data_IF_754606590608
#
_entry.id   IF_754606590608
#
_cell.length_a   1.000
_cell.length_b   1.000
_cell.length_c   1.000
_cell.angle_alpha   90.00
_cell.angle_beta   90.00
_cell.angle_gamma   90.00
#
_symmetry.space_group_name_H-M   'P 1'
#
loop_
_entity.id
_entity.type
_entity.pdbx_description
1 polymer ?
#
# COMPACT_ATOMS: atom_id res chain seq x y z
N UNK A 1 4.01 25.21 -42.70
CA UNK A 1 4.76 24.59 -42.01
C UNK A 1 3.75 23.57 -41.62
N UNK A 2 3.85 21.54 -41.50
CA UNK A 2 3.31 21.38 -40.48
C UNK A 2 3.36 21.63 -39.19
N UNK A 3 2.20 21.64 -38.47
CA UNK A 3 2.06 21.00 -37.23
C UNK A 3 2.65 19.92 -36.59
N UNK A 4 4.05 19.96 -36.03
CA UNK A 4 4.00 19.41 -35.11
C UNK A 4 3.49 18.45 -34.39
N UNK A 5 3.12 17.38 -34.61
CA UNK A 5 2.54 16.00 -33.95
C UNK A 5 2.87 16.50 -32.47
N UNK A 6 1.71 16.63 -31.41
CA UNK A 6 2.39 16.75 -30.19
C UNK A 6 2.78 14.98 -29.84
N UNK A 7 4.46 15.43 -28.96
CA UNK A 7 4.78 13.85 -28.88
C UNK A 7 3.92 13.18 -27.85
N UNK A 8 3.80 11.81 -27.84
CA UNK A 8 3.34 11.09 -27.06
C UNK A 8 3.53 11.25 -25.58
N UNK A 9 2.45 11.35 -25.06
CA UNK A 9 2.88 11.64 -23.40
C UNK A 9 3.23 10.23 -22.81
N UNK A 10 2.62 9.46 -23.65
CA UNK A 10 2.73 7.75 -22.56
C UNK A 10 3.87 7.43 -21.70
N UNK A 11 5.00 7.74 -22.84
CA UNK A 11 6.30 7.40 -22.04
C UNK A 11 6.60 8.33 -21.05
N UNK A 12 6.45 9.49 -20.72
CA UNK A 12 7.01 10.03 -20.04
C UNK A 12 5.81 9.98 -18.64
N UNK A 13 5.06 9.25 -18.31
CA UNK A 13 4.02 9.20 -17.59
C UNK A 13 4.82 7.66 -16.50
N UNK A 14 4.92 6.68 -17.93
CA UNK A 14 5.91 5.51 -17.77
C UNK A 14 6.70 5.90 -17.17
N UNK A 15 7.47 6.35 -17.34
CA UNK A 15 8.84 7.05 -16.54
C UNK A 15 8.49 7.60 -15.44
N UNK A 16 7.70 8.17 -15.06
CA UNK A 16 6.91 8.76 -13.76
C UNK A 16 6.88 7.98 -13.06
N UNK A 17 5.82 6.99 -13.44
CA UNK A 17 5.29 6.19 -12.11
C UNK A 17 6.76 5.12 -11.95
N UNK A 18 7.41 4.60 -13.12
CA UNK A 18 8.43 3.70 -12.61
C UNK A 18 9.28 4.89 -11.55
N UNK A 19 9.47 5.62 -11.62
CA UNK A 19 10.27 6.48 -10.86
C UNK A 19 9.97 6.22 -9.39
N UNK A 20 8.76 6.90 -9.66
CA UNK A 20 7.64 6.59 -8.24
C UNK A 20 7.79 4.89 -7.71
N UNK A 21 7.87 4.35 -8.02
CA UNK A 21 7.72 2.72 -7.42
C UNK A 21 8.71 2.07 -6.68
N UNK A 22 10.15 2.52 -7.13
CA UNK A 22 11.58 2.60 -6.37
C UNK A 22 11.30 3.15 -4.83
N UNK A 23 9.96 4.27 -4.89
CA UNK A 23 10.09 4.37 -3.20
C UNK A 23 9.16 3.63 -2.52
N UNK A 24 8.48 2.66 -2.96
CA UNK A 24 7.44 1.70 -2.35
C UNK A 24 8.04 1.53 -0.84
N UNK A 25 7.49 1.24 0.50
CA UNK A 25 8.19 0.64 1.08
C UNK A 25 8.82 1.63 2.30
N UNK A 26 9.46 2.87 1.39
CA UNK A 26 9.84 3.54 2.24
C UNK A 26 9.66 5.02 2.55
N UNK A 27 8.42 5.55 1.41
CA UNK A 27 8.51 6.79 1.72
C UNK A 27 7.23 7.16 2.63
N UNK A 28 6.29 6.31 3.06
CA UNK A 28 5.19 5.95 3.77
C UNK A 28 5.30 6.73 5.35
N UNK A 29 4.37 7.39 5.69
CA UNK A 29 2.89 7.75 5.45
C UNK A 29 3.06 8.96 4.30
N UNK A 30 4.27 9.41 3.76
CA UNK A 30 3.84 10.08 2.55
C UNK A 30 3.75 9.17 1.22
N UNK A 31 3.20 9.57 0.20
CA UNK A 31 3.09 9.33 -1.19
C UNK A 31 4.03 8.62 -1.55
N UNK A 32 4.31 7.65 -2.48
CA UNK A 32 5.20 7.51 -3.32
C UNK A 32 4.77 8.93 -5.02
N UNK A 33 5.59 9.26 -5.28
CA UNK A 33 5.95 10.58 -6.17
C UNK A 33 7.20 10.55 -7.04
N UNK A 34 6.60 10.17 -8.28
CA UNK A 34 7.82 10.90 -9.38
C UNK A 34 7.44 11.62 -10.17
N UNK A 35 8.21 12.04 -10.73
CA UNK A 35 8.37 13.36 -11.77
C UNK A 35 9.60 13.68 -12.80
N UNK A 36 9.40 13.94 -13.70
CA UNK A 36 9.98 13.73 -15.29
C UNK A 36 9.81 15.60 -15.90
N UNK A 37 11.18 15.90 -16.20
CA UNK A 37 11.06 17.39 -16.47
C UNK A 37 11.49 16.92 -18.16
N UNK A 38 10.76 17.65 -19.43
CA UNK A 38 10.85 17.52 -20.51
C UNK A 38 11.02 18.90 -21.23
N UNK A 39 12.26 18.65 -22.02
CA UNK A 39 11.52 20.06 -23.22
C UNK A 39 12.39 19.33 -24.44
N UNK A 40 11.73 20.09 -25.72
CA UNK A 40 12.18 19.10 -26.98
C UNK A 40 11.12 17.88 -27.09
N UNK A 41 10.57 17.36 -26.46
CA UNK A 41 10.54 15.71 -26.31
C UNK A 41 11.60 14.70 -25.93
N UNK A 42 12.46 15.26 -25.08
CA UNK A 42 13.26 14.62 -24.26
C UNK A 42 13.75 14.87 -22.76
N UNK A 43 13.66 13.87 -21.91
CA UNK A 43 13.66 14.20 -20.56
C UNK A 43 15.15 14.73 -20.09
N UNK A 44 14.97 15.87 -19.71
CA UNK A 44 16.61 16.62 -19.07
C UNK A 44 16.74 16.49 -17.62
N UNK A 45 15.84 15.95 -16.92
CA UNK A 45 15.91 15.88 -15.74
C UNK A 45 14.41 14.84 -14.98
N UNK A 46 15.12 13.68 -13.96
CA UNK A 46 14.03 12.48 -13.08
C UNK A 46 14.46 12.68 -11.72
N UNK A 47 13.21 12.49 -10.99
CA UNK A 47 13.58 12.35 -9.27
C UNK A 47 11.96 11.52 -9.25
N UNK A 48 12.34 10.62 -7.98
CA UNK A 48 10.95 9.98 -7.21
C UNK A 48 11.32 10.95 -5.67
N UNK A 49 10.64 10.48 -4.74
CA UNK A 49 10.27 10.59 -3.66
C UNK A 49 11.39 9.35 -2.77
N UNK A 50 12.51 9.21 -2.81
CA UNK A 50 13.34 8.28 -2.26
C UNK A 50 12.99 7.40 -0.40
N UNK A 51 12.71 8.01 0.17
CA UNK A 51 12.03 7.85 1.45
C UNK A 51 11.09 8.89 2.89
N UNK A 52 11.09 8.99 3.30
CA UNK A 52 10.17 9.75 3.92
C UNK A 52 11.56 10.72 5.29
N UNK A 53 11.32 11.99 5.02
CA UNK A 53 12.44 13.28 5.10
C UNK A 53 13.28 13.15 4.14
N UNK A 54 13.62 12.56 3.26
CA UNK A 54 14.26 13.45 2.27
C UNK A 54 13.57 14.13 0.96
N UNK A 55 14.45 14.50 -0.11
CA UNK A 55 13.90 15.62 -1.63
C UNK A 55 12.27 14.96 -1.71
N UNK A 56 11.64 15.51 -2.29
CA UNK A 56 10.53 15.44 -2.66
C UNK A 56 10.64 15.32 -4.57
N UNK A 57 9.90 14.31 -5.00
CA UNK A 57 10.41 13.94 -6.28
C UNK A 57 11.24 15.75 -7.43
N UNK A 58 9.81 16.36 -7.40
CA UNK A 58 10.18 17.18 -8.09
C UNK A 58 11.33 17.89 -7.89
N UNK A 59 11.79 18.52 -6.50
CA UNK A 59 13.22 18.85 -6.61
C UNK A 59 14.20 17.79 -6.58
N UNK A 60 14.08 16.51 -6.57
CA UNK A 60 15.08 15.39 -6.86
C UNK A 60 15.23 15.77 -8.64
N UNK A 61 14.36 16.13 -9.38
CA UNK A 61 14.05 16.13 -10.65
C UNK A 61 14.50 17.48 -11.15
N UNK A 62 14.56 18.62 -10.34
CA UNK A 62 15.20 19.79 -10.55
C UNK A 62 17.05 19.57 -10.40
N UNK A 63 17.16 19.08 -9.00
CA UNK A 63 18.55 18.52 -8.85
C UNK A 63 19.26 17.66 -9.65
N UNK A 64 18.74 16.72 -10.68
CA UNK A 64 18.68 15.50 -11.84
C UNK A 64 19.52 16.79 -12.62
N UNK A 65 18.41 17.58 -12.95
CA UNK A 65 18.60 18.37 -14.07
C UNK A 65 19.73 19.17 -14.63
N UNK A 66 20.01 20.10 -13.22
CA UNK A 66 20.92 20.76 -12.70
C UNK A 66 22.53 20.04 -12.88
N UNK A 67 22.20 18.72 -12.41
CA UNK A 67 23.67 18.04 -12.64
C UNK A 67 24.25 17.46 -13.93
N UNK A 68 22.97 17.36 -14.76
CA UNK A 68 23.32 16.84 -16.09
C UNK A 68 23.58 18.45 -16.66
N UNK A 69 23.73 19.55 -15.98
CA UNK A 69 24.15 20.30 -17.30
C UNK A 69 22.80 21.18 -17.99
N UNK A 70 21.65 20.72 -17.80
CA UNK A 70 20.67 20.84 -18.41
C UNK A 70 19.50 22.52 -17.77
N UNK A 71 19.38 23.24 -18.80
CA UNK A 71 18.01 24.25 -18.04
C UNK A 71 17.01 23.84 -18.20
N UNK A 72 16.51 24.25 -17.11
CA UNK A 72 14.82 23.86 -16.59
C UNK A 72 14.06 24.73 -17.57
N UNK A 73 13.92 26.26 -17.30
CA UNK A 73 13.62 26.90 -17.71
C UNK A 73 12.48 26.92 -19.26
N UNK A 74 11.30 27.20 -19.29
CA UNK A 74 10.70 26.72 -20.20
C UNK A 74 10.13 25.56 -20.25
N UNK A 75 10.57 24.37 -19.67
CA UNK A 75 9.94 22.97 -19.93
C UNK A 75 8.80 22.37 -19.40
N UNK A 76 8.73 21.38 -19.75
CA UNK A 76 7.30 20.20 -18.98
C UNK A 76 7.59 19.66 -18.07
N UNK A 77 6.67 19.44 -16.97
CA UNK A 77 7.48 18.54 -15.99
C UNK A 77 5.75 17.77 -15.49
N UNK A 78 6.02 16.49 -15.75
CA UNK A 78 5.12 15.79 -15.41
C UNK A 78 4.98 14.73 -13.97
N UNK A 79 4.03 15.11 -13.12
CA UNK A 79 4.18 14.67 -11.71
C UNK A 79 3.32 14.25 -11.38
N UNK A 80 3.36 12.69 -10.38
CA UNK A 80 2.57 11.54 -10.35
C UNK A 80 1.62 12.14 -9.40
N UNK A 81 2.10 13.25 -8.83
CA UNK A 81 0.81 13.59 -7.63
C UNK A 81 0.88 15.23 -7.99
N UNK A 82 0.08 15.91 -6.99
CA UNK A 82 -0.33 17.48 -6.68
C UNK A 82 0.75 18.05 -6.34
N UNK A 83 2.12 18.92 -6.98
CA UNK A 83 3.06 19.23 -6.06
C UNK A 83 2.67 20.47 -4.60
N UNK A 84 3.50 19.83 -3.63
CA UNK A 84 2.85 20.25 -2.57
C UNK A 84 3.32 22.20 -2.36
N UNK A 85 2.02 22.89 -1.39
CA UNK A 85 2.21 24.14 -1.19
C UNK A 85 2.13 24.23 0.20
N UNK A 86 2.62 23.76 0.83
CA UNK A 86 2.73 24.18 2.20
C UNK A 86 4.35 23.18 2.80
N UNK A 87 5.01 24.49 3.79
CA UNK A 87 6.12 23.83 4.20
C UNK A 87 5.88 22.44 5.29
N UNK A 88 6.86 21.51 4.86
CA UNK A 88 7.11 20.80 5.95
C UNK A 88 8.58 20.82 6.21
N UNK A 89 8.89 19.32 6.54
CA UNK A 89 10.39 19.23 6.20
C UNK A 89 11.10 19.81 4.83
N UNK A 90 10.83 20.04 3.79
CA UNK A 90 10.89 20.67 2.49
C UNK A 90 10.44 22.05 2.35
N UNK A 91 10.91 23.21 2.25
CA UNK A 91 10.04 24.05 1.20
C UNK A 91 8.78 23.62 0.35
N UNK A 92 8.20 24.38 -0.09
CA UNK A 92 7.00 23.90 -1.01
C UNK A 92 7.29 23.59 -2.46
N UNK A 93 7.12 22.26 -3.35
CA UNK A 93 7.72 22.43 -4.54
C UNK A 93 6.99 23.14 -5.50
N UNK A 94 6.10 23.37 -5.74
CA UNK A 94 5.07 24.55 -5.85
C UNK A 94 6.19 25.77 -6.42
N UNK A 95 6.78 26.58 -4.98
CA UNK A 95 7.74 27.66 -5.41
C UNK A 95 8.74 27.24 -5.94
N UNK A 96 9.53 25.91 -6.10
CA UNK A 96 10.57 25.33 -6.84
C UNK A 96 10.43 25.64 -8.09
N UNK A 97 9.46 24.85 -8.82
CA UNK A 97 8.82 24.76 -10.12
C UNK A 97 8.68 26.26 -10.15
N UNK A 98 8.40 27.27 -9.41
CA UNK A 98 8.39 28.47 -10.09
C UNK A 98 9.27 29.49 -10.12
N UNK A 99 10.27 28.67 -9.28
CA UNK A 99 12.20 29.53 -9.17
C UNK A 99 12.84 28.87 -10.39
N UNK A 100 12.63 27.73 -10.66
CA UNK A 100 12.92 26.95 -11.89
C UNK A 100 12.45 27.60 -12.87
N UNK A 101 11.25 28.28 -13.51
CA UNK A 101 10.53 28.80 -14.67
C UNK A 101 10.29 28.02 -15.55
N UNK A 102 9.93 26.80 -15.29
CA UNK A 102 8.83 26.23 -15.80
C UNK A 102 7.96 26.35 -16.70
N UNK A 103 7.78 25.88 -17.67
CA UNK A 103 6.77 27.06 -18.70
C UNK A 103 4.97 26.12 -18.37
N UNK A 104 5.27 24.43 -17.87
CA UNK A 104 3.76 24.19 -18.07
C UNK A 104 4.03 22.91 -17.02
N UNK A 105 3.12 22.39 -15.65
CA UNK A 105 2.97 21.44 -15.33
C UNK A 105 1.62 20.47 -15.19
N UNK A 106 2.10 19.44 -15.45
CA UNK A 106 0.78 18.35 -15.91
C UNK A 106 0.93 17.60 -14.67
N UNK A 107 0.03 17.34 -14.12
CA UNK A 107 -0.45 16.55 -12.81
C UNK A 107 -1.21 15.32 -13.00
N UNK A 108 -0.66 13.86 -12.50
CA UNK A 108 -1.35 12.74 -12.77
C UNK A 108 -2.45 12.56 -11.83
N UNK A 109 -2.12 12.86 -10.15
CA UNK A 109 -3.40 12.60 -8.84
C UNK A 109 -3.06 13.80 -8.64
N UNK A 110 -4.64 15.08 -8.20
CA UNK A 110 -4.71 15.79 -7.31
C UNK A 110 -4.30 15.26 -5.59
N UNK A 111 -3.71 15.90 -4.83
CA UNK A 111 -3.71 16.11 -3.30
C UNK A 111 -4.77 15.97 -2.52
N UNK A 112 -5.55 15.14 -2.24
CA UNK A 112 -6.84 15.24 -1.10
C UNK A 112 -6.60 15.63 0.04
N UNK A 113 -5.51 16.22 0.63
CA UNK A 113 -5.41 16.64 1.84
C UNK A 113 -5.48 17.94 1.63
N UNK A 114 -6.14 18.79 3.02
CA UNK A 114 -6.52 20.56 3.24
C UNK A 114 -5.75 21.23 2.98
N UNK A 115 -4.15 20.27 2.88
CA UNK A 115 -2.95 21.38 2.95
C UNK A 115 -2.58 21.51 1.75
N UNK A 116 -2.97 21.13 0.32
CA UNK A 116 -2.50 20.84 -0.32
C UNK A 116 -3.00 21.06 -1.47
N UNK A 117 -4.46 20.46 -1.31
CA UNK A 117 -5.60 20.61 -2.82
C UNK A 117 -5.56 21.87 -3.30
N UNK A 118 -5.59 21.82 -4.14
CA UNK A 118 -6.00 22.67 -5.30
C UNK A 118 -4.97 24.12 -5.06
N UNK A 119 -4.04 23.91 -3.84
CA UNK A 119 -2.73 25.23 -3.91
C UNK A 119 -1.90 25.22 -4.48
N UNK A 120 -1.36 24.51 -4.86
CA UNK A 120 -0.44 23.99 -5.57
C UNK A 120 -0.29 24.49 -6.79
N UNK A 121 -0.96 23.91 -7.46
CA UNK A 121 -1.79 24.31 -8.62
C UNK A 121 -2.35 26.08 -8.89
N UNK A 122 -2.94 26.39 -7.75
CA UNK A 122 -2.67 28.00 -7.87
C UNK A 122 -1.49 28.60 -7.91
N UNK A 123 -0.72 28.35 -6.66
CA UNK A 123 0.41 29.22 -6.55
C UNK A 123 1.43 29.33 -8.13
N UNK A 124 1.21 27.79 -8.75
CA UNK A 124 1.82 27.76 -10.22
C UNK A 124 1.09 28.90 -11.29
N UNK A 125 -0.25 28.61 -11.34
CA UNK A 125 -1.03 29.45 -12.28
C UNK A 125 -0.83 31.28 -12.33
N UNK A 126 -0.72 31.27 -10.71
CA UNK A 126 -0.57 32.75 -10.26
C UNK A 126 0.68 33.74 -10.83
N UNK A 127 1.59 32.57 -10.87
CA UNK A 127 3.12 32.64 -11.19
C UNK A 127 3.19 32.41 -13.04
N UNK A 128 1.92 32.42 -13.81
CA UNK A 128 1.97 32.48 -14.82
C UNK A 128 2.61 30.84 -15.62
N UNK A 129 2.29 29.58 -15.09
CA UNK A 129 2.76 28.71 -14.95
C UNK A 129 1.55 27.85 -15.61
N UNK A 130 1.52 27.07 -16.79
CA UNK A 130 -0.10 26.32 -17.43
C UNK A 130 0.09 25.18 -16.49
N UNK A 131 -0.97 25.09 -15.95
CA UNK A 131 -1.10 23.84 -14.94
C UNK A 131 -2.41 22.69 -15.60
N UNK A 132 -2.44 21.16 -15.93
CA UNK A 132 -3.41 20.92 -16.26
C UNK A 132 -3.05 19.81 -15.61
N UNK A 133 -4.54 19.13 -15.85
CA UNK A 133 -4.68 17.66 -15.39
C UNK A 133 -3.71 16.26 -16.48
N UNK A 134 -3.39 15.43 -16.44
CA UNK A 134 -2.84 14.45 -16.98
C UNK A 134 -3.83 13.43 -18.01
N UNK A 135 -3.82 12.84 -19.16
CA UNK A 135 -4.93 11.67 -19.57
C UNK A 135 -5.74 11.09 -18.67
N UNK A 136 -6.78 10.55 -19.30
CA UNK A 136 -7.65 9.64 -18.50
C UNK A 136 -6.74 8.61 -18.11
N UNK A 137 -6.49 8.33 -18.55
CA UNK A 137 -5.62 6.40 -18.64
C UNK A 137 -4.42 7.42 -17.36
N UNK A 138 -3.42 8.08 -17.90
CA UNK A 138 -2.26 8.11 -17.11
C UNK A 138 -2.68 8.99 -15.51
N UNK A 139 -3.81 9.29 -15.44
CA UNK A 139 -4.71 9.89 -14.06
C UNK A 139 -5.08 8.29 -13.46
N UNK A 140 -5.28 7.92 -14.00
CA UNK A 140 -5.92 6.22 -13.53
C UNK A 140 -4.61 5.82 -12.57
N UNK A 141 -4.09 5.65 -13.35
CA UNK A 141 -2.61 4.98 -13.05
C UNK A 141 -1.82 5.33 -12.27
N UNK A 142 -1.87 7.16 -11.86
CA UNK A 142 -1.35 8.11 -11.01
C UNK A 142 -2.14 7.66 -9.47
N UNK A 143 -3.12 7.33 -9.88
CA UNK A 143 -4.37 7.06 -8.51
C UNK A 143 -4.25 5.84 -7.83
N UNK A 144 -3.98 5.13 -9.15
CA UNK A 144 -3.33 3.26 -8.51
C UNK A 144 -1.99 3.46 -7.70
N UNK A 145 -1.06 4.09 -8.16
CA UNK A 145 0.03 4.38 -7.62
C UNK A 145 0.27 4.37 -6.09
N UNK A 146 -0.73 5.72 -5.75
CA UNK A 146 -0.65 6.45 -4.18
C UNK A 146 -2.21 5.75 -3.34
N UNK A 147 -3.14 4.85 -3.56
CA UNK A 147 -4.04 4.57 -3.38
C UNK A 147 -3.93 4.38 -1.64
N UNK A 148 -2.78 3.83 -0.93
CA UNK A 148 -2.90 3.75 0.60
C UNK A 148 -2.47 5.38 1.19
N UNK A 149 -2.07 6.13 0.49
CA UNK A 149 -2.52 7.60 0.79
C UNK A 149 -3.75 8.25 0.55
N UNK A 150 -3.93 8.28 -0.33
CA UNK A 150 -5.50 8.35 -0.70
C UNK A 150 -6.99 7.72 0.20
N UNK A 151 -6.56 6.83 0.58
CA UNK A 151 -7.91 5.63 1.41
C UNK A 151 -7.73 6.33 2.99
N UNK A 152 -6.54 6.71 3.18
CA UNK A 152 -5.99 7.26 4.46
C UNK A 152 -5.87 8.70 4.35
N UNK A 153 -6.33 9.86 3.56
CA UNK A 153 -6.77 10.82 3.54
C UNK A 153 -7.75 10.89 4.20
N UNK A 154 -8.64 10.13 3.05
CA UNK A 154 -9.65 10.01 2.85
C UNK A 154 -11.12 9.51 4.46
N UNK A 155 -10.61 8.73 4.81
CA UNK A 155 -11.17 7.99 6.19
C UNK A 155 -10.30 7.55 6.94
N UNK A 156 -8.52 7.84 7.13
CA UNK A 156 -8.38 7.89 8.70
C UNK A 156 -7.29 6.33 8.45
N UNK A 157 -7.67 5.55 7.59
CA UNK A 157 -7.72 4.01 7.62
C UNK A 157 -6.74 3.47 7.07
N UNK A 158 -5.99 2.72 6.97
CA UNK A 158 -4.75 1.51 5.75
C UNK A 158 -5.86 1.14 4.83
N UNK A 159 -4.63 1.08 3.78
CA UNK A 159 -5.48 0.10 2.35
C UNK A 159 -5.56 -1.29 2.99
N UNK A 160 -6.39 -2.01 2.53
CA UNK A 160 -6.20 -3.42 2.91
C UNK A 160 -6.23 -3.96 1.38
N UNK A 161 -4.91 -4.95 1.68
CA UNK A 161 -4.90 -6.55 0.47
C UNK A 161 -5.03 -7.52 1.33
N UNK A 162 -6.33 -7.92 0.95
CA UNK A 162 -6.35 -9.46 1.52
C UNK A 162 -5.00 -10.68 0.84
N UNK A 163 -4.62 -11.66 1.36
CA UNK A 163 -3.85 -11.88 0.54
C UNK A 163 -4.44 -13.41 0.85
N UNK A 164 -4.66 -14.51 0.00
CA UNK A 164 -4.56 -16.22 0.01
C UNK A 164 -3.94 -16.72 -0.87
N UNK A 165 -3.74 -18.78 0.08
CA UNK A 165 -3.05 -19.49 -0.49
C UNK A 165 -3.73 -20.34 -0.15
N UNK A 166 -4.84 -21.09 -1.71
CA UNK A 166 -5.62 -22.32 -1.55
C UNK A 166 -5.20 -23.16 -2.24
N UNK A 167 -6.04 -24.46 -2.22
CA UNK A 167 -5.91 -25.21 -3.30
C UNK A 167 -7.01 -25.33 -4.43
N UNK A 168 -7.16 -26.11 -5.37
CA UNK A 168 -8.14 -25.77 -5.87
C UNK A 168 -9.76 -25.54 -6.18
N UNK A 169 -9.97 -26.28 -5.24
CA UNK A 169 -11.26 -26.63 -4.36
C UNK A 169 -11.33 -25.73 -3.23
N UNK A 170 -10.62 -24.60 -3.03
CA UNK A 170 -10.64 -23.74 -2.16
C UNK A 170 -10.56 -23.87 -0.95
N UNK A 171 -9.48 -24.75 -0.71
CA UNK A 171 -9.37 -24.93 0.87
C UNK A 171 -7.59 -24.36 1.53
N UNK A 172 -7.51 -24.05 2.45
CA UNK A 172 -6.59 -23.14 3.05
C UNK A 172 -5.56 -24.60 4.08
N UNK A 173 -6.08 -25.53 4.27
CA UNK A 173 -5.58 -26.20 5.14
C UNK A 173 -6.32 -27.96 5.21
N UNK A 174 -5.80 -28.90 5.50
CA UNK A 174 -6.32 -30.00 5.68
C UNK A 174 -7.27 -30.66 6.73
N UNK A 175 -7.81 -31.46 6.95
CA UNK A 175 -8.78 -31.70 8.14
C UNK A 175 -8.23 -31.34 9.47
N UNK A 176 -7.05 -32.22 9.19
CA UNK A 176 -6.06 -31.94 10.44
C UNK A 176 -5.56 -30.59 11.17
N UNK A 177 -5.52 -29.64 9.73
CA UNK A 177 -4.59 -28.13 9.95
C UNK A 177 -3.24 -28.48 9.39
N UNK A 178 -3.03 -29.44 9.03
CA UNK A 178 -1.55 -29.28 8.07
C UNK A 178 -2.31 -28.46 6.88
N UNK A 179 -1.15 -27.16 6.45
CA UNK A 179 -1.48 -26.07 5.69
C UNK A 179 0.10 -25.94 4.66
N UNK A 180 1.30 -26.49 5.34
CA UNK A 180 2.69 -26.23 4.36
C UNK A 180 3.19 -27.38 3.72
N UNK A 181 3.41 -26.90 2.32
CA UNK A 181 3.21 -25.65 1.83
C UNK A 181 1.74 -25.71 0.70
N UNK A 182 1.28 -25.10 0.74
CA UNK A 182 0.28 -25.19 -0.52
C UNK A 182 0.35 -23.87 -1.63
N UNK A 183 1.11 -23.28 -1.56
CA UNK A 183 1.43 -22.27 -2.62
C UNK A 183 3.29 -22.73 -2.64
N UNK A 184 3.44 -22.47 -3.92
CA UNK A 184 4.84 -22.82 -4.32
C UNK A 184 5.94 -21.90 -4.13
N UNK A 185 7.24 -21.82 -4.51
CA UNK A 185 8.35 -21.09 -3.99
C UNK A 185 7.86 -19.80 -4.29
N UNK A 186 7.93 -19.73 -5.87
CA UNK A 186 7.86 -18.32 -6.69
C UNK A 186 6.83 -17.59 -6.00
N UNK A 187 5.77 -18.07 -5.63
CA UNK A 187 4.17 -17.20 -4.96
C UNK A 187 4.46 -16.79 -3.47
N UNK A 188 5.58 -17.79 -2.59
CA UNK A 188 6.41 -17.06 -1.23
C UNK A 188 7.40 -16.33 -1.34
N UNK A 189 7.64 -16.34 -2.23
CA UNK A 189 9.08 -14.91 -2.91
C UNK A 189 8.02 -13.47 -3.11
N UNK A 190 7.33 -13.53 -4.08
CA UNK A 190 6.25 -12.32 -4.80
C UNK A 190 5.45 -11.81 -2.96
N UNK A 191 5.21 -12.78 -2.21
CA UNK A 191 4.73 -12.31 -0.94
C UNK A 191 5.43 -11.82 0.24
N UNK A 192 7.03 -12.17 -0.13
CA UNK A 192 7.80 -11.66 0.73
C UNK A 192 8.58 -9.83 -0.07
N UNK A 193 7.81 -9.95 -1.44
CA UNK A 193 8.18 -8.57 -2.37
C UNK A 193 6.78 -7.73 -1.40
N UNK A 194 5.57 -8.46 -1.57
CA UNK A 194 4.71 -7.21 -1.00
C UNK A 194 4.56 -6.88 0.43
N UNK A 195 5.26 -7.66 1.50
CA UNK A 195 5.84 -7.15 3.07
C UNK A 195 6.62 -6.16 2.92
N UNK A 196 7.52 -5.93 2.08
CA UNK A 196 8.97 -5.15 1.81
C UNK A 196 8.18 -3.73 1.58
N UNK A 197 6.67 -3.94 0.56
CA UNK A 197 6.29 -2.79 -0.04
C UNK A 197 5.11 -2.11 0.65
N UNK A 198 4.82 -2.93 2.13
CA UNK A 198 3.74 -2.73 2.85
C UNK A 198 4.10 -1.85 4.04
N UNK A 199 3.01 -1.13 4.67
CA UNK A 199 3.94 -0.88 6.22
C UNK A 199 3.25 -1.45 6.89
N UNK A 200 2.33 -2.66 7.50
CA UNK A 200 1.98 -3.40 8.10
C UNK A 200 1.80 -4.86 7.60
N UNK A 201 2.13 -5.99 8.36
CA UNK A 201 1.73 -7.60 7.71
C UNK A 201 0.57 -7.92 8.85
N UNK A 202 -0.25 -8.44 8.60
CA UNK A 202 -1.11 -9.06 9.37
C UNK A 202 -1.59 -10.05 9.70
N UNK A 203 -1.98 -10.82 10.79
CA UNK A 203 -2.26 -12.18 11.00
C UNK A 203 -3.47 -12.44 12.08
N UNK A 204 -4.34 -13.51 11.59
CA UNK A 204 -5.27 -14.08 13.42
C UNK A 204 -4.19 -14.39 14.19
N UNK A 205 -5.13 -14.48 15.13
CA UNK A 205 -4.28 -15.64 16.26
C UNK A 205 -4.54 -16.77 16.26
N UNK A 206 -5.29 -17.38 15.40
CA UNK A 206 -5.36 -18.87 14.99
C UNK A 206 -4.11 -18.82 13.95
N UNK A 207 -3.58 -18.62 13.15
CA UNK A 207 -2.39 -18.47 11.92
C UNK A 207 -1.37 -18.50 12.90
N UNK A 208 -1.25 -17.27 13.81
CA UNK A 208 -0.14 -16.92 14.68
C UNK A 208 0.05 -18.24 15.30
N UNK A 209 -0.87 -18.69 16.44
CA UNK A 209 -0.78 -19.88 16.98
C UNK A 209 -0.44 -21.50 16.15
N UNK A 210 -0.67 -21.67 14.75
CA UNK A 210 -0.17 -22.64 14.20
C UNK A 210 0.77 -22.70 13.60
N UNK A 211 1.57 -21.13 13.07
CA UNK A 211 2.80 -21.42 12.60
C UNK A 211 3.82 -20.34 13.46
N UNK A 212 3.85 -19.96 14.68
CA UNK A 212 4.47 -18.71 14.81
C UNK A 212 5.44 -17.90 14.29
N UNK A 213 4.62 -17.09 13.60
CA UNK A 213 5.44 -16.51 11.92
C UNK A 213 5.75 -15.21 12.65
N UNK A 214 7.13 -15.00 11.88
CA UNK A 214 8.36 -13.80 12.20
C UNK A 214 7.55 -12.79 11.75
N UNK A 215 6.52 -12.37 10.12
CA UNK A 215 5.72 -11.54 10.00
C UNK A 215 7.14 -10.89 9.34
N UNK A 216 7.95 -10.69 8.61
CA UNK A 216 9.20 -10.34 8.44
C UNK A 216 9.10 -10.54 6.76
N UNK A 217 9.55 -9.46 5.96
CA UNK A 217 10.09 -9.35 4.56
C UNK A 217 11.66 -9.91 4.60
N UNK A 218 11.75 -10.72 3.52
CA UNK A 218 12.89 -11.60 3.42
C UNK A 218 13.29 -12.02 1.86
N UNK A 219 13.79 -10.26 1.30
CA UNK A 219 14.13 -10.23 0.24
C UNK A 219 16.20 -9.89 0.15
N UNK A 220 16.50 -9.59 -1.31
CA UNK A 220 17.69 -9.22 -1.13
C UNK A 220 18.01 -7.52 -1.61
N UNK A 221 18.70 -7.08 -0.98
CA UNK A 221 18.71 -5.19 -0.92
C UNK A 221 18.26 -5.06 0.67
N UNK A 222 18.11 -3.06 0.31
CA UNK A 222 17.48 -2.54 1.66
C UNK A 222 16.55 -2.95 1.46
N UNK A 223 15.69 -3.51 2.95
CA UNK A 223 14.61 -3.40 3.10
C UNK A 223 14.04 -2.62 4.44
N UNK A 224 12.67 -1.75 4.37
CA UNK A 224 12.28 -1.39 5.46
C UNK A 224 11.01 -2.74 6.18
N UNK A 225 11.16 -3.59 7.57
CA UNK A 225 10.72 -4.26 7.68
C UNK A 225 8.75 -3.40 8.33
N UNK A 226 7.88 -4.45 7.85
CA UNK A 226 6.74 -4.38 8.18
C UNK A 226 6.12 -4.29 9.65
N UNK A 227 5.66 -3.49 10.14
CA UNK A 227 4.92 -3.31 11.14
C UNK A 227 3.96 -5.20 11.42
N UNK A 228 4.46 -5.59 12.50
CA UNK A 228 3.87 -7.22 12.56
C UNK A 228 2.70 -7.28 13.06
N UNK A 229 1.18 -7.33 13.04
CA UNK A 229 0.26 -7.05 13.45
C UNK A 229 -0.36 -8.66 13.41
N UNK A 230 -0.97 -8.43 15.38
CA UNK A 230 -1.61 -9.79 15.31
C UNK A 230 -3.09 -9.61 16.02
N UNK A 231 -3.98 -9.93 15.41
CA UNK A 231 -5.34 -9.84 15.61
C UNK A 231 -6.03 -11.19 16.68
N UNK A 232 -5.71 -10.52 18.01
CA UNK A 232 -5.37 -11.45 18.87
C UNK A 232 -6.72 -11.16 19.89
N UNK A 233 -7.60 -11.68 19.00
CA UNK A 233 -9.38 -11.62 20.24
C UNK A 233 -8.93 -12.77 21.29
N UNK A 234 -8.67 -13.53 21.52
CA UNK A 234 -8.29 -14.40 22.62
C UNK A 234 -6.52 -14.37 23.00
N UNK A 235 -6.45 -13.99 23.95
CA UNK A 235 -4.92 -13.86 24.23
C UNK A 235 -3.93 -15.20 24.10
N UNK A 236 -3.26 -15.00 23.06
CA UNK A 236 -3.07 -16.57 22.68
C UNK A 236 -1.23 -15.83 22.53
N UNK A 237 -0.91 -14.73 22.08
CA UNK A 237 0.46 -13.61 21.81
C UNK A 237 0.99 -14.05 22.92
N UNK A 238 2.20 -14.48 23.32
CA UNK A 238 3.60 -14.49 24.39
C UNK A 238 4.64 -13.57 24.03
N UNK A 239 5.76 -13.41 25.12
CA UNK A 239 6.39 -12.16 24.84
C UNK A 239 7.30 -13.15 24.25
N UNK A 240 7.53 -14.63 24.13
CA UNK A 240 8.56 -15.45 23.71
C UNK A 240 8.54 -15.42 22.43
N UNK A 241 7.52 -15.60 21.70
CA UNK A 241 6.97 -15.67 20.45
C UNK A 241 8.26 -15.28 19.20
N UNK A 242 8.30 -15.85 18.00
CA UNK A 242 9.41 -15.53 16.81
C UNK A 242 9.19 -14.28 16.57
N UNK A 243 7.76 -13.91 16.69
CA UNK A 243 7.19 -12.59 16.16
C UNK A 243 8.26 -11.62 17.15
N UNK A 244 8.35 -11.49 18.30
CA UNK A 244 9.24 -10.80 18.83
C UNK A 244 10.78 -10.57 18.59
N UNK A 245 11.19 -10.96 18.04
CA UNK A 245 12.04 -11.73 17.50
C UNK A 245 13.12 -10.30 16.49
N UNK A 246 14.03 -10.06 16.76
CA UNK A 246 14.40 -8.13 16.18
C UNK A 246 13.15 -6.98 16.03
N UNK A 247 12.97 -7.28 17.54
CA UNK A 247 11.71 -6.14 17.58
C UNK A 247 12.13 -4.72 17.15
N UNK A 248 13.22 -4.26 17.53
CA UNK A 248 14.00 -3.03 16.85
C UNK A 248 13.77 -2.68 15.99
N UNK A 249 13.59 -4.09 14.73
CA UNK A 249 13.75 -3.69 13.22
C UNK A 249 12.15 -2.84 12.98
N UNK A 250 11.42 -3.56 13.52
CA UNK A 250 10.00 -2.62 13.18
C UNK A 250 8.86 -3.28 14.37
N UNK A 251 7.43 -2.11 14.39
CA UNK A 251 7.07 -2.70 15.94
C UNK A 251 6.35 -3.78 15.91
N UNK A 252 6.17 -4.40 17.03
CA UNK A 252 5.05 -5.44 17.12
C UNK A 252 3.61 -4.95 17.63
N UNK A 253 2.67 -5.04 17.16
CA UNK A 253 1.28 -4.35 17.43
C UNK A 253 0.45 -5.89 17.57
N UNK A 254 0.29 -5.92 18.76
CA UNK A 254 -1.31 -6.70 19.29
C UNK A 254 -2.39 -6.21 19.36
N UNK A 255 -3.33 -6.50 18.56
CA UNK A 255 -4.98 -5.75 18.57
C UNK A 255 -6.10 -7.06 19.15
N UNK A 256 -6.23 -6.62 20.63
CA UNK A 256 -6.43 -7.40 21.64
C UNK A 256 -8.03 -6.88 21.15
N UNK A 257 -9.14 -7.91 22.14
CA UNK A 257 -10.03 -7.37 22.18
C UNK A 257 -10.67 -6.69 23.77
N UNK A 258 -11.70 -5.84 23.56
CA UNK A 258 -12.04 -5.13 24.55
C UNK A 258 -12.17 -5.98 26.06
N UNK A 259 -12.61 -7.08 26.04
CA UNK A 259 -12.95 -7.79 27.21
C UNK A 259 -11.46 -8.87 27.24
N UNK A 260 -10.55 -8.38 27.29
CA UNK A 260 -8.67 -9.28 26.92
C UNK A 260 -8.77 -8.72 28.36
N UNK A 261 -8.05 -9.31 29.67
CA UNK A 261 -7.94 -9.10 30.47
C UNK A 261 -6.52 -8.18 30.96
N UNK A 262 -6.46 -7.32 31.26
CA UNK A 262 -5.20 -6.44 31.38
C UNK A 262 -3.78 -7.56 31.66
N UNK A 263 -4.00 -8.54 32.69
CA UNK A 263 -3.22 -8.60 33.26
C UNK A 263 -1.76 -9.71 32.02
N UNK A 264 -2.80 -9.81 30.97
CA UNK A 264 -2.41 -10.33 29.82
C UNK A 264 -1.87 -9.59 29.16
N UNK A 265 -2.06 -7.92 28.89
CA UNK A 265 -1.56 -7.30 28.20
C UNK A 265 -0.42 -6.52 28.57
N UNK A 266 -0.13 -6.72 29.74
CA UNK A 266 1.04 -6.03 30.82
C UNK A 266 2.14 -6.54 29.70
N UNK A 267 2.79 -7.77 30.42
CA UNK A 267 3.61 -9.10 29.49
C UNK A 267 4.09 -8.63 28.16
N UNK A 268 2.94 -8.42 27.37
CA UNK A 268 3.53 -7.82 26.15
C UNK A 268 3.80 -6.22 25.46
N UNK A 269 3.15 -5.25 26.54
CA UNK A 269 4.04 -4.19 26.30
C UNK A 269 5.17 -4.13 27.09
N UNK A 270 5.70 -5.15 28.26
CA UNK A 270 6.69 -4.95 28.60
C UNK A 270 8.18 -5.57 27.70
N UNK A 271 7.53 -5.97 27.05
CA UNK A 271 8.16 -7.01 25.76
C UNK A 271 8.29 -5.87 24.54
N UNK A 272 7.81 -4.80 24.51
CA UNK A 272 7.96 -3.70 23.19
C UNK A 272 6.49 -3.55 22.45
N UNK A 273 5.91 -4.16 22.95
CA UNK A 273 4.91 -4.58 21.56
C UNK A 273 3.79 -3.07 22.04
N UNK A 274 3.33 -2.55 20.89
CA UNK A 274 2.28 -1.60 20.98
C UNK A 274 0.98 -2.59 21.46
N UNK A 275 -0.03 -2.40 22.20
CA UNK A 275 -1.27 -3.08 22.34
C UNK A 275 -2.47 -2.26 22.11
N UNK A 276 -3.14 -2.29 21.20
CA UNK A 276 -4.65 -1.69 20.78
C UNK A 276 -5.53 -2.63 21.24
N UNK A 277 -6.16 -1.92 22.02
CA UNK A 277 -7.98 -2.69 21.76
C UNK A 277 -8.92 -2.52 21.05
N UNK A 278 -9.05 -2.89 20.36
CA UNK A 278 -10.56 -2.99 19.36
C UNK A 278 -11.73 -2.82 20.28
N UNK A 279 -12.66 -2.51 19.73
CA UNK A 279 -13.84 -2.35 20.19
C UNK A 279 -14.70 -2.85 19.13
N UNK A 280 -16.35 -3.03 19.39
CA UNK A 280 -17.63 -3.40 18.74
C UNK A 280 -18.23 -4.83 18.82
N UNK A 281 -19.25 -4.63 18.42
CA UNK A 281 -20.21 -5.97 19.05
C UNK A 281 -20.08 -7.13 18.66
N UNK A 282 -19.59 -7.14 17.45
CA UNK A 282 -19.30 -8.46 16.53
C UNK A 282 -17.56 -8.41 15.62
N UNK A 283 -17.22 -9.38 15.08
CA UNK A 283 -15.75 -9.42 14.34
C UNK A 283 -15.43 -8.25 13.53
N UNK A 284 -16.42 -7.90 12.59
CA UNK A 284 -16.49 -6.82 11.53
C UNK A 284 -16.16 -5.50 12.10
N UNK A 285 -17.34 -5.03 13.00
CA UNK A 285 -17.12 -3.77 13.52
C UNK A 285 -15.57 -3.61 14.40
N UNK A 286 -15.36 -4.84 15.33
CA UNK A 286 -13.71 -4.76 16.02
C UNK A 286 -12.84 -4.74 14.99
N UNK A 287 -12.85 -5.23 13.71
CA UNK A 287 -12.26 -5.11 12.36
C UNK A 287 -11.74 -3.67 12.49
N UNK A 288 -13.02 -2.99 11.78
CA UNK A 288 -13.22 -1.36 11.44
C UNK A 288 -12.60 -0.90 13.11
N UNK A 289 -12.76 -0.48 14.04
CA UNK A 289 -12.20 -0.20 14.99
C UNK A 289 -10.65 -0.17 15.03
N UNK A 290 -10.30 -1.37 15.13
CA UNK A 290 -8.59 -2.05 14.90
C UNK A 290 -8.11 -0.91 13.70
N UNK A 291 -8.48 -1.10 12.48
CA UNK A 291 -8.35 -0.08 11.57
C UNK A 291 -8.39 1.36 11.78
N UNK A 292 -9.05 1.93 12.49
CA UNK A 292 -8.73 3.71 12.95
C UNK A 292 -7.82 3.51 13.68
N UNK A 293 -7.48 2.75 14.75
CA UNK A 293 -6.30 2.47 15.55
C UNK A 293 -5.20 2.83 14.75
N UNK A 294 -5.36 1.82 13.89
CA UNK A 294 -3.65 1.45 12.65
C UNK A 294 -3.53 2.48 12.21
N UNK A 295 -4.37 3.08 12.00
CA UNK A 295 -4.54 4.65 10.86
C UNK A 295 -3.85 5.58 11.74
N UNK A 296 -4.01 5.57 13.05
CA UNK A 296 -3.39 6.42 14.21
C UNK A 296 -2.37 6.41 14.52
N UNK A 297 -1.51 4.61 14.36
CA UNK A 297 -0.09 4.62 14.15
C UNK A 297 0.67 4.85 12.78
N UNK A 298 -0.24 5.80 12.13
CA UNK A 298 0.71 5.98 10.97
C UNK A 298 0.77 4.99 9.75
N UNK A 299 0.15 3.76 9.97
CA UNK A 299 0.08 2.68 9.35
C UNK A 299 -0.94 2.79 7.90
N UNK A 300 -0.48 3.09 6.55
CA UNK A 300 -1.11 3.92 5.43
C UNK A 300 -1.63 2.34 4.51
N UNK A 301 -0.95 0.96 4.86
CA UNK A 301 -1.34 -0.04 4.08
C UNK A 301 -1.01 -1.28 4.77
N UNK A 302 -1.98 -2.22 4.53
CA UNK A 302 -1.54 -3.47 5.55
C UNK A 302 -1.60 -4.67 4.36
N UNK A 303 -0.88 -5.61 4.06
CA UNK A 303 -1.24 -7.16 3.95
C UNK A 303 -1.83 -7.91 5.15
N UNK A 304 -2.91 -8.49 4.67
CA UNK A 304 -3.61 -9.07 5.30
C UNK A 304 -3.41 -10.24 5.22
N UNK A 305 -2.44 -11.82 5.79
CA UNK A 305 -2.34 -12.96 5.90
C UNK A 305 -3.23 -13.74 6.63
N UNK A 306 -4.26 -13.28 7.26
CA UNK A 306 -5.02 -13.85 7.97
C UNK A 306 -5.96 -14.99 7.49
N UNK A 307 -5.64 -16.56 8.74
CA UNK A 307 -6.78 -17.39 8.62
C UNK A 307 -8.36 -17.03 8.03
N UNK A 308 -8.73 -18.30 7.95
CA UNK A 308 -10.24 -17.98 7.04
C UNK A 308 -11.00 -17.26 8.18
N UNK A 309 -10.96 -17.03 9.44
CA UNK A 309 -11.59 -16.50 10.26
C UNK A 309 -11.54 -14.76 9.80
N UNK A 310 -10.57 -14.53 10.12
CA UNK A 310 -9.89 -12.82 10.36
C UNK A 310 -10.74 -12.65 8.56
N UNK A 311 -10.15 -13.31 7.59
CA UNK A 311 -10.10 -12.88 5.83
C UNK A 311 -12.10 -12.83 5.86
N UNK A 312 -12.89 -13.51 6.80
CA UNK A 312 -14.47 -13.09 6.77
C UNK A 312 -14.83 -12.42 7.60
N UNK A 313 -14.17 -11.51 8.48
CA UNK A 313 -14.19 -10.39 9.37
C UNK A 313 -13.83 -9.37 8.32
N UNK A 314 -12.74 -9.03 8.69
CA UNK A 314 -12.27 -8.27 7.17
C UNK A 314 -13.13 -8.31 5.66
N UNK A 315 -13.55 -8.87 5.02
CA UNK A 315 -14.93 -9.08 4.28
C UNK A 315 -16.21 -8.71 4.58
N UNK A 316 -16.81 -9.16 5.55
CA UNK A 316 -17.91 -8.43 6.00
C UNK A 316 -17.90 -7.20 6.76
N UNK A 317 -16.55 -6.91 6.86
CA UNK A 317 -16.33 -5.40 7.35
C UNK A 317 -16.42 -4.57 5.97
N UNK A 318 -16.71 -4.85 4.74
CA UNK A 318 -16.33 -4.17 3.83
C UNK A 318 -15.45 -3.54 3.48
N UNK A 319 -13.97 -3.65 4.64
CA UNK A 319 -12.60 -2.71 4.33
C UNK A 319 -11.87 -3.12 3.61
N UNK A 320 -12.06 -5.13 2.90
CA UNK A 320 -10.74 -5.20 1.91
C UNK A 320 -11.15 -4.27 0.27
N UNK A 321 -9.67 -4.01 0.34
CA UNK A 321 -9.49 -3.21 -1.37
C UNK A 321 -9.16 -3.51 -2.38
N UNK A 322 -8.51 -4.82 -1.61
CA UNK A 322 -7.85 -5.47 -2.62
C UNK A 322 -7.41 -7.04 -2.51
N UNK A 323 -7.51 -8.09 -3.11
CA UNK A 323 -7.58 -9.29 -2.95
C UNK A 323 -6.54 -9.77 -4.00
N UNK A 324 -5.59 -10.62 -3.33
CA UNK A 324 -4.61 -11.37 -4.04
C UNK A 324 -4.79 -12.97 -3.96
N UNK A 325 -5.22 -13.63 -4.63
CA UNK A 325 -4.97 -15.01 -4.32
C UNK A 325 -4.47 -16.38 -5.14
N UNK A 326 -3.48 -16.61 -4.28
CA UNK A 326 -2.65 -17.90 -5.29
C UNK A 326 -4.02 -19.46 -5.03
N UNK A 327 -3.84 -19.44 -6.10
CA UNK A 327 -4.60 -21.05 -6.64
C UNK A 327 -3.65 -21.53 -6.69
N UNK A 328 -3.38 -23.05 -5.69
CA UNK A 328 -2.24 -23.94 -5.99
C UNK A 328 -2.88 -25.27 -6.94
N UNK A 329 -2.34 -25.76 -7.99
CA UNK A 329 -2.53 -27.03 -8.37
C UNK A 329 -2.81 -28.17 -7.55
N UNK A 330 -3.83 -28.13 -6.39
CA UNK A 330 -3.89 -28.85 -4.89
C UNK A 330 -5.43 -29.41 -5.07
N UNK A 331 -5.57 -30.31 -4.72
CA UNK A 331 -6.92 -31.00 -4.49
C UNK A 331 -7.08 -31.35 -2.95
N UNK A 332 -7.75 -30.53 -1.88
CA UNK A 332 -7.64 -30.87 -0.52
C UNK A 332 -8.83 -32.18 -0.11
N UNK A 333 -9.88 -32.01 -0.95
CA UNK A 333 -11.18 -32.22 -0.20
C UNK A 333 -11.99 -32.08 1.29
N UNK A 334 -11.67 -32.56 2.23
CA UNK A 334 -12.45 -31.96 3.46
C UNK A 334 -11.32 -31.34 4.35
N UNK A 335 -11.57 -30.34 4.41
CA UNK A 335 -10.92 -28.84 5.08
C UNK A 335 -11.30 -27.70 5.34
N UNK A 336 -10.59 -26.49 5.85
CA UNK A 336 -11.08 -25.62 6.00
C UNK A 336 -11.10 -24.51 5.10
N UNK A 337 -12.54 -23.96 4.65
CA UNK A 337 -12.55 -23.25 3.39
C UNK A 337 -11.35 -21.86 3.85
N UNK A 338 -10.84 -21.14 2.60
CA UNK A 338 -10.14 -20.23 2.53
C UNK A 338 -11.11 -18.83 3.28
N UNK A 339 -12.10 -18.57 3.39
CA UNK A 339 -12.82 -17.51 4.11
C UNK A 339 -14.07 -18.52 4.90
N UNK A 340 -14.42 -17.95 6.28
CA UNK A 340 -14.98 -18.24 7.34
C UNK A 340 -15.78 -17.04 7.34
N UNK A 341 -17.01 -17.32 7.69
CA UNK A 341 -18.85 -16.27 7.99
C UNK A 341 -19.62 -16.66 7.89
N UNK A 342 -20.82 -16.01 7.88
CA UNK A 342 -22.17 -16.32 7.61
C UNK A 342 -22.06 -16.33 6.15
N UNK A 343 -21.62 -15.27 5.31
CA UNK A 343 -22.26 -15.21 4.03
C UNK A 343 -23.01 -14.49 3.44
N UNK A 344 -23.32 -14.47 2.44
CA UNK A 344 -24.78 -13.80 2.18
C UNK A 344 -26.12 -14.71 1.89
N UNK A 345 -27.11 -14.78 2.30
CA UNK A 345 -28.55 -15.76 2.51
C UNK A 345 -28.89 -16.44 0.62
N UNK A 346 -28.39 -15.25 0.00
CA UNK A 346 -28.67 -15.06 -2.11
C UNK A 346 -27.53 -14.73 -2.75
N UNK A 347 -27.32 -15.45 -3.54
CA UNK A 347 -26.14 -15.01 -4.82
C UNK A 347 -25.91 -13.74 -4.93
N UNK A 348 -27.43 -13.53 -5.50
CA UNK A 348 -27.03 -12.13 -5.66
C UNK A 348 -26.64 -11.11 -4.50
N UNK A 349 -26.76 -11.14 -3.50
CA UNK A 349 -26.13 -10.19 -2.64
C UNK A 349 -24.48 -10.40 -2.46
N UNK A 350 -23.92 -11.84 -3.51
CA UNK A 350 -22.63 -11.92 -3.32
C UNK A 350 -21.85 -10.74 -3.31
N UNK A 351 -20.89 -10.36 -2.92
CA UNK A 351 -19.23 -9.63 -3.42
C UNK A 351 -19.06 -10.00 -4.81
N UNK A 352 -19.29 -8.73 -5.60
CA UNK A 352 -19.19 -9.34 -7.24
C UNK A 352 -17.74 -8.24 -7.16
N UNK A 353 -16.60 -9.06 -7.52
CA UNK A 353 -15.50 -8.76 -8.29
C UNK A 353 -14.93 -8.72 -9.55
N UNK A 354 -14.96 -7.10 -9.97
CA UNK A 354 -14.61 -6.53 -10.78
C UNK A 354 -13.26 -6.91 -11.55
N UNK A 355 -12.80 -6.55 -12.32
CA UNK A 355 -12.10 -6.70 -13.42
C UNK A 355 -10.76 -7.19 -12.94
N UNK A 356 -10.93 -8.70 -12.81
CA UNK A 356 -10.34 -9.53 -12.07
C UNK A 356 -8.66 -9.87 -12.89
N UNK A 357 -7.84 -9.93 -12.83
CA UNK A 357 -6.70 -10.11 -13.82
C UNK A 357 -6.08 -11.86 -13.23
N UNK A 358 -5.48 -12.40 -13.93
CA UNK A 358 -5.24 -13.72 -13.91
C UNK A 358 -3.53 -14.19 -14.27
N UNK A 359 -2.63 -14.56 -13.23
CA UNK A 359 -1.49 -14.60 -14.21
C UNK A 359 -0.74 -15.89 -13.54
N UNK A 360 0.11 -16.67 -13.86
CA UNK A 360 0.61 -17.95 -13.68
C UNK A 360 2.18 -17.66 -12.81
N UNK A 361 1.97 -17.84 -11.64
CA UNK A 361 3.45 -17.45 -10.61
C UNK A 361 4.17 -18.89 -10.23
N UNK A 362 5.17 -19.47 -10.98
CA UNK A 362 5.44 -20.57 -11.24
C UNK A 362 4.77 -22.04 -11.32
N UNK A 363 4.13 -22.70 -10.07
CA UNK A 363 3.10 -23.82 -10.81
C UNK A 363 1.49 -23.15 -9.87
N UNK A 364 1.66 -22.26 -9.64
CA UNK A 364 0.08 -21.50 -8.95
C UNK A 364 -0.20 -20.51 -10.35
N UNK A 365 -1.42 -19.90 -10.07
CA UNK A 365 -2.30 -19.08 -10.59
C UNK A 365 -2.62 -18.02 -9.43
N UNK A 366 -2.26 -16.94 -9.74
CA UNK A 366 -2.28 -15.47 -9.01
C UNK A 366 -3.79 -15.34 -9.53
N UNK A 367 -4.46 -14.86 -8.78
CA UNK A 367 -6.38 -14.00 -9.22
C UNK A 367 -5.93 -13.00 -8.27
N UNK A 368 -5.67 -11.69 -9.17
CA UNK A 368 -6.09 -10.44 -8.22
C UNK A 368 -6.92 -9.28 -8.95
N UNK A 369 -7.70 -8.68 -7.56
CA UNK A 369 -8.92 -7.58 -8.08
C UNK A 369 -8.56 -6.44 -7.14
N UNK A 370 -8.98 -5.48 -7.60
CA UNK A 370 -9.47 -4.43 -6.64
C UNK A 370 -11.01 -3.94 -6.50
N UNK A 371 -11.09 -4.01 -5.34
CA UNK A 371 -12.84 -4.12 -4.65
C UNK A 371 -13.15 -2.81 -4.79
N UNK A 372 -12.22 -1.78 -4.13
CA UNK A 372 -12.40 0.00 -4.42
C UNK A 372 -11.10 0.54 -4.80
N UNK A 373 -11.58 1.77 -5.39
CA UNK A 373 -10.29 2.85 -5.89
C UNK A 373 -10.43 3.91 -5.01
N UNK A 374 -10.12 4.36 -4.42
CA UNK A 374 -9.41 5.70 -3.85
C UNK A 374 -9.27 7.06 -4.34
#
# INVERSE_FOLDING_TARGET
MPADKPTPEGPFWDRAIHLAERGRGFTSPNPTVGCVIVRDGEVIGEGWHHKRGDLHAEREALADATARGNEVKGATVFVTLEPCAHTGSQPPCADALVEAGVAEVVIGCADPTEKTHGRGPKILRDAGITVRDAEPDAVKRCRLLVQDFLKRAATGRPLITLKMAMSLDGKVATRTGDSKWISGPESRQMVHRWRAEMDAVAVGSGTFRSDDPRLTARIEGEVRQPARVVFDSHPLVEPGAALFEDIDSAPVVIVANQTTPSEKLIPLRDAGAVVVVSRGLDAAARFCDALDRLGELEISSMLLEGGPTLAGAAIASGEVDRIEVFVAPLIIGGGRSAVEGQGPDLISEAINVPHMRVSPVGQDVLMSATLKEW
#
